data_IF_275533820146
#
_entry.id   IF_275533820146
#
_cell.length_a   1.000
_cell.length_b   1.000
_cell.length_c   1.000
_cell.angle_alpha   90.00
_cell.angle_beta   90.00
_cell.angle_gamma   90.00
#
_symmetry.space_group_name_H-M   'P 1'
#
loop_
_entity.id
_entity.type
_entity.pdbx_description
1 polymer ?
#
# COMPACT_ATOMS: atom_id res chain seq x y z
N UNK A 1 -14.59 -19.50 -13.88
CA UNK A 1 -15.01 -18.59 -12.87
C UNK A 1 -13.80 -17.96 -12.23
N UNK A 2 -13.68 -16.58 -12.42
CA UNK A 2 -12.89 -15.61 -11.73
C UNK A 2 -13.59 -15.71 -10.03
N UNK A 3 -12.66 -15.96 -9.42
CA UNK A 3 -13.31 -15.30 -7.86
C UNK A 3 -12.68 -13.92 -7.81
N UNK A 4 -13.82 -13.03 -7.72
CA UNK A 4 -14.14 -11.79 -7.89
C UNK A 4 -13.81 -11.78 -6.16
N UNK A 5 -12.10 -11.40 -5.27
CA UNK A 5 -12.12 -10.74 -3.81
C UNK A 5 -12.67 -9.78 -3.80
N UNK A 6 -13.76 -9.01 -3.05
CA UNK A 6 -14.16 -7.89 -3.08
C UNK A 6 -13.29 -7.35 -2.16
N UNK A 7 -12.93 -6.18 -2.62
CA UNK A 7 -11.32 -5.45 -1.98
C UNK A 7 -12.09 -4.16 -1.38
N UNK A 8 -13.57 -4.89 -1.22
CA UNK A 8 -14.43 -3.26 -0.93
C UNK A 8 -14.46 -3.39 0.61
N UNK A 9 -14.23 -4.39 1.83
CA UNK A 9 -14.63 -4.70 3.25
C UNK A 9 -12.66 -4.65 3.69
N UNK A 10 -11.52 -4.55 3.18
CA UNK A 10 -10.65 -4.48 3.75
C UNK A 10 -9.69 -3.22 4.32
N UNK A 11 -10.25 -2.41 3.94
CA UNK A 11 -9.16 -0.58 3.82
C UNK A 11 -10.00 -0.01 4.55
N UNK A 12 -10.80 0.22 5.52
CA UNK A 12 -11.52 1.51 5.79
C UNK A 12 -10.31 2.34 6.61
N UNK A 13 -9.99 3.55 5.97
CA UNK A 13 -8.89 4.54 6.33
C UNK A 13 -8.96 4.06 8.20
N UNK A 14 -8.22 3.53 9.05
CA UNK A 14 -8.80 3.52 10.74
C UNK A 14 -8.07 5.21 10.40
N UNK A 15 -8.58 5.67 11.29
CA UNK A 15 -8.10 7.16 11.60
C UNK A 15 -6.72 7.63 11.66
N UNK A 16 -6.20 8.51 11.31
CA UNK A 16 -4.83 9.13 10.92
C UNK A 16 -4.56 9.97 12.53
N UNK A 17 -5.34 9.82 12.95
CA UNK A 17 -5.26 10.38 14.70
C UNK A 17 -4.85 9.38 15.80
N UNK A 18 -4.47 7.77 15.40
CA UNK A 18 -4.31 7.28 16.74
C UNK A 18 -2.55 6.58 16.09
N UNK A 19 -2.02 6.97 17.09
CA UNK A 19 -0.40 5.54 16.95
C UNK A 19 -0.56 4.21 17.11
N UNK A 20 0.50 3.54 16.64
CA UNK A 20 0.21 2.07 16.56
C UNK A 20 0.57 1.42 17.38
N UNK A 21 -1.12 0.38 17.50
CA UNK A 21 -0.66 0.15 19.47
C UNK A 21 0.36 -1.44 19.66
N UNK A 22 1.23 -1.49 18.62
CA UNK A 22 2.29 -2.29 18.19
C UNK A 22 3.31 -2.29 16.94
N UNK A 23 4.30 -2.71 17.13
CA UNK A 23 4.93 -2.71 16.04
C UNK A 23 4.60 -3.42 15.04
N UNK A 24 3.75 -4.67 15.55
CA UNK A 24 3.64 -6.04 14.66
C UNK A 24 2.08 -5.43 14.17
N UNK A 25 1.35 -4.62 14.50
CA UNK A 25 0.62 -3.81 14.01
C UNK A 25 0.85 -2.59 12.85
N UNK A 26 2.47 -2.01 13.38
CA UNK A 26 2.49 -1.49 11.68
C UNK A 26 3.64 -1.87 10.78
N UNK A 27 4.21 -3.36 10.99
CA UNK A 27 4.33 -4.32 10.33
C UNK A 27 2.91 -4.76 9.36
N UNK A 28 2.06 -5.42 10.05
CA UNK A 28 0.57 -5.57 9.26
C UNK A 28 0.29 -4.56 8.55
N UNK A 29 -0.04 -3.29 8.81
CA UNK A 29 -0.54 -2.27 8.29
C UNK A 29 0.48 -2.10 6.84
N UNK A 30 1.73 -2.03 6.63
CA UNK A 30 2.88 -1.90 5.62
C UNK A 30 2.42 -2.82 5.04
N UNK A 31 2.77 -3.98 5.41
CA UNK A 31 2.33 -5.47 4.56
C UNK A 31 1.15 -5.38 3.32
N UNK A 32 0.08 -4.99 4.50
CA UNK A 32 -1.40 -4.54 3.30
C UNK A 32 -1.11 -3.66 2.43
N UNK A 33 -0.31 -2.61 3.08
CA UNK A 33 -0.11 -1.24 1.76
C UNK A 33 0.61 -2.22 0.45
N UNK A 34 1.49 -2.81 0.81
CA UNK A 34 2.83 -3.67 -0.35
C UNK A 34 1.95 -4.52 -0.70
N UNK A 35 0.61 -5.34 -0.64
CA UNK A 35 0.71 -6.30 -1.41
C UNK A 35 -1.11 -5.12 -2.15
N UNK A 36 -1.41 -4.24 -1.44
CA UNK A 36 -2.58 -3.45 -2.40
C UNK A 36 -1.73 -3.05 -3.18
N UNK A 37 -0.26 -2.50 -3.53
CA UNK A 37 0.33 -2.08 -4.13
C UNK A 37 0.96 -2.64 -5.34
N UNK A 38 0.96 -4.47 -4.82
CA UNK A 38 1.61 -5.31 -6.04
C UNK A 38 0.06 -5.37 -6.87
N UNK A 39 -1.08 -5.65 -6.22
CA UNK A 39 -2.30 -5.40 -7.05
C UNK A 39 -2.49 -4.65 -7.94
N UNK A 40 -2.76 -3.33 -7.57
CA UNK A 40 -2.59 -2.46 -8.36
C UNK A 40 -1.46 -2.14 -9.62
N UNK A 41 0.28 -2.82 -9.54
CA UNK A 41 1.01 -2.95 -10.04
C UNK A 41 0.56 -4.16 -11.26
N UNK A 42 -0.26 -5.43 -11.05
CA UNK A 42 -0.82 -5.90 -11.78
C UNK A 42 -1.71 -5.94 -12.46
N UNK A 43 -2.36 -5.04 -12.01
CA UNK A 43 -3.73 -4.07 -12.96
C UNK A 43 -3.09 -3.06 -13.92
N UNK A 44 -2.25 -2.25 -13.79
CA UNK A 44 -1.33 -1.77 -14.29
C UNK A 44 -0.99 -2.13 -15.83
N UNK A 45 -0.15 -3.44 -15.38
CA UNK A 45 0.65 -4.18 -16.23
C UNK A 45 -0.94 -4.38 -17.18
N UNK A 46 -1.89 -5.08 -16.78
CA UNK A 46 -3.05 -5.92 -17.62
C UNK A 46 -3.49 -4.53 -18.31
N UNK A 47 -3.35 -3.85 -17.98
CA UNK A 47 -4.47 -2.29 -18.45
C UNK A 47 -4.26 -2.55 -20.16
N UNK A 48 -5.46 -2.62 -21.05
CA UNK A 48 -5.38 -2.78 -22.59
C UNK A 48 -5.94 -1.56 -23.03
N UNK A 49 -6.38 -0.20 -22.00
CA UNK A 49 -6.94 1.06 -22.40
C UNK A 49 -8.52 1.01 -21.86
N UNK A 50 -9.16 1.95 -22.15
CA UNK A 50 -10.95 2.04 -22.18
C UNK A 50 -10.94 3.10 -20.93
N UNK A 51 -11.78 3.97 -21.17
CA UNK A 51 -12.36 5.39 -19.75
C UNK A 51 -12.17 4.79 -18.36
N UNK A 52 -13.57 3.08 -18.96
CA UNK A 52 -13.46 2.95 -17.26
C UNK A 52 -12.55 1.96 -16.84
N UNK A 53 -11.88 1.47 -17.77
CA UNK A 53 -10.97 0.41 -16.68
C UNK A 53 -9.79 1.59 -16.13
N UNK A 54 -9.29 2.83 -17.04
CA UNK A 54 -8.41 3.95 -16.33
C UNK A 54 -8.92 4.44 -15.00
N UNK A 55 -10.53 4.68 -14.94
CA UNK A 55 -11.09 5.25 -13.79
C UNK A 55 -10.83 4.22 -12.62
N UNK A 56 -11.27 2.45 -13.39
CA UNK A 56 -10.97 1.71 -12.03
C UNK A 56 -9.01 2.27 -11.27
N UNK A 57 -8.53 1.95 -12.20
CA UNK A 57 -6.75 1.72 -12.00
C UNK A 57 -6.85 2.88 -11.37
N UNK A 58 -7.34 4.59 -11.67
CA UNK A 58 -6.96 5.74 -10.90
C UNK A 58 -8.03 5.63 -9.23
N UNK A 59 -9.29 5.07 -9.46
CA UNK A 59 -9.31 4.77 -7.93
C UNK A 59 -8.46 4.06 -6.99
N UNK A 60 -8.23 3.35 -7.79
CA UNK A 60 -7.13 1.57 -7.34
C UNK A 60 -5.89 2.27 -6.36
N UNK A 61 -5.15 3.37 -7.18
CA UNK A 61 -4.01 4.31 -6.96
C UNK A 61 -4.55 5.02 -5.87
N UNK A 62 -5.38 5.85 -5.96
CA UNK A 62 -5.77 6.47 -4.58
C UNK A 62 -5.98 6.10 -3.61
N UNK A 63 -6.40 5.05 -3.64
CA UNK A 63 -6.92 4.41 -2.14
C UNK A 63 -5.32 3.73 -1.73
N UNK A 64 -4.33 3.08 -2.22
CA UNK A 64 -2.53 2.78 -1.95
C UNK A 64 -2.16 4.20 -1.79
N UNK A 65 -2.24 5.27 -1.85
CA UNK A 65 -2.10 6.42 -1.70
C UNK A 65 -2.27 6.95 -0.87
N UNK A 66 -3.65 7.29 -0.23
CA UNK A 66 -4.40 7.43 1.04
C UNK A 66 -3.86 6.71 2.24
N UNK A 67 -3.81 5.34 1.57
CA UNK A 67 -3.37 4.11 2.35
C UNK A 67 -1.83 4.18 3.14
N UNK A 68 -1.15 4.49 2.58
CA UNK A 68 0.18 4.95 2.79
C UNK A 68 0.51 6.03 3.44
N UNK A 69 -0.49 7.15 3.01
CA UNK A 69 -0.26 8.43 3.50
C UNK A 69 -0.77 8.49 4.85
N UNK A 70 -1.75 7.71 5.87
CA UNK A 70 -2.00 7.37 6.84
C UNK A 70 -1.29 6.58 7.67
N UNK A 71 -0.24 5.52 7.45
CA UNK A 71 0.57 5.11 7.86
C UNK A 71 1.94 5.90 8.24
N UNK A 72 2.09 6.58 6.71
CA UNK A 72 3.26 7.42 7.23
C UNK A 72 3.16 8.46 8.72
N UNK A 73 1.99 8.75 8.69
CA UNK A 73 1.51 9.88 10.14
C UNK A 73 1.42 9.07 11.48
N UNK A 74 1.12 7.74 11.02
CA UNK A 74 0.83 6.89 11.99
C UNK A 74 2.27 6.88 12.67
N UNK A 75 3.56 6.20 11.68
CA UNK A 75 4.74 5.79 12.30
C UNK A 75 5.18 6.61 12.83
N UNK A 76 5.72 8.15 11.82
CA UNK A 76 5.96 9.59 12.83
C UNK A 76 5.18 9.93 13.71
N UNK A 77 3.87 9.58 14.28
CA UNK A 77 3.35 9.63 15.80
C UNK A 77 3.63 8.92 16.89
N UNK A 78 4.29 7.67 16.52
CA UNK A 78 4.29 6.57 17.43
C UNK A 78 5.81 6.59 17.65
N UNK A 79 5.95 6.76 18.88
CA UNK A 79 7.56 6.87 19.77
C UNK A 79 8.31 5.65 19.26
N UNK A 80 9.32 6.09 19.10
CA UNK A 80 10.54 5.25 18.83
C UNK A 80 11.41 4.32 20.35
N UNK A 81 10.73 4.47 20.97
CA UNK A 81 10.45 3.27 22.17
C UNK A 81 10.89 1.76 22.24
N UNK A 82 11.34 1.33 21.13
CA UNK A 82 10.96 -0.05 20.59
C UNK A 82 12.35 -0.71 20.82
N UNK A 83 12.46 -1.70 21.16
CA UNK A 83 13.62 -2.93 21.20
C UNK A 83 14.36 -2.85 19.42
N UNK A 84 15.49 -2.53 19.35
CA UNK A 84 16.73 -2.78 18.01
C UNK A 84 15.73 -3.39 17.01
N UNK A 85 15.65 -4.95 17.63
CA UNK A 85 14.49 -5.52 16.57
C UNK A 85 13.21 -5.46 15.61
N UNK A 86 13.14 -4.75 16.67
CA UNK A 86 11.28 -4.69 16.09
C UNK A 86 11.34 -3.16 15.49
N UNK A 87 12.48 -2.26 15.43
CA UNK A 87 12.68 -1.07 14.74
C UNK A 87 13.65 -2.03 13.39
N UNK A 88 14.03 -2.93 13.41
CA UNK A 88 14.67 -3.48 11.90
C UNK A 88 13.59 -3.89 10.88
N UNK A 89 12.20 -4.37 11.91
CA UNK A 89 11.14 -5.06 10.93
C UNK A 89 10.54 -4.24 10.42
N UNK A 90 10.02 -3.06 11.02
CA UNK A 90 9.92 -1.76 10.53
C UNK A 90 10.42 -0.84 9.57
N UNK A 91 11.63 -1.37 9.26
CA UNK A 91 12.59 -0.75 8.26
C UNK A 91 12.28 -1.54 7.62
N UNK A 92 12.58 -3.10 7.55
CA UNK A 92 12.39 -4.36 6.18
C UNK A 92 10.91 -3.69 5.32
N UNK A 93 10.04 -3.97 6.18
CA UNK A 93 8.56 -3.38 5.75
C UNK A 93 8.22 -2.56 5.31
N UNK A 94 9.35 -1.14 5.37
CA UNK A 94 9.14 -0.20 5.15
C UNK A 94 9.90 -0.38 3.53
N UNK A 95 10.66 -0.62 3.23
CA UNK A 95 11.28 -1.16 2.15
C UNK A 95 10.80 -1.93 1.28
N UNK A 96 10.17 -3.04 1.43
CA UNK A 96 8.94 -3.90 0.97
C UNK A 96 8.31 -2.91 0.61
N UNK A 97 7.64 -2.23 0.84
CA UNK A 97 6.56 -0.96 0.03
C UNK A 97 7.54 -0.27 -0.90
N UNK A 98 8.56 0.17 -0.61
CA UNK A 98 9.77 0.90 -1.67
C UNK A 98 9.81 0.79 -2.95
N UNK A 99 10.05 -0.88 -2.57
CA UNK A 99 10.17 -1.83 -3.67
C UNK A 99 9.36 -2.21 -4.94
N UNK A 100 7.76 -2.14 -3.55
CA UNK A 100 6.42 -2.33 -4.63
C UNK A 100 6.22 -1.25 -5.40
N UNK A 101 6.40 0.34 -4.65
CA UNK A 101 6.03 1.20 -5.75
C UNK A 101 7.03 1.18 -6.37
N UNK A 102 8.34 1.07 -6.35
CA UNK A 102 8.97 1.28 -7.88
C UNK A 102 8.70 0.20 -8.93
N UNK A 103 8.37 -1.18 -8.64
CA UNK A 103 7.56 -1.62 -9.68
C UNK A 103 6.67 -1.01 -10.24
N UNK A 104 5.92 -0.60 -9.36
CA UNK A 104 4.64 0.42 -9.95
C UNK A 104 4.64 1.24 -11.07
N UNK A 105 6.03 2.26 -10.09
CA UNK A 105 6.15 3.28 -11.26
C UNK A 105 6.39 2.93 -12.74
N UNK A 106 7.14 1.74 -12.66
CA UNK A 106 7.64 1.22 -14.01
C UNK A 106 7.32 0.59 -14.45
N UNK A 107 5.46 -0.59 -13.61
CA UNK A 107 4.80 -0.67 -14.69
C UNK A 107 3.86 0.43 -15.63
N UNK A 108 3.79 1.79 -14.62
CA UNK A 108 3.08 2.91 -15.49
C UNK A 108 3.74 3.13 -16.10
N UNK A 109 5.03 3.66 -16.08
CA UNK A 109 5.69 4.26 -17.36
C UNK A 109 5.65 3.33 -18.55
N UNK A 110 5.80 2.08 -18.82
CA UNK A 110 5.61 0.90 -19.97
C UNK A 110 4.11 1.17 -20.38
N UNK A 111 3.20 2.15 -19.91
CA UNK A 111 2.04 1.75 -20.51
C UNK A 111 2.10 3.82 -21.60
N UNK A 112 3.14 4.43 -21.05
CA UNK A 112 3.28 5.86 -21.92
C UNK A 112 4.10 5.47 -23.06
N UNK A 113 4.34 4.67 -23.64
CA UNK A 113 5.33 3.99 -24.81
C UNK A 113 4.45 3.06 -25.43
#
# INVERSE_FOLDING_TARGET
>A
MMNYIPLVGALVPRSARKQYPSTADMVLELNTITESTKDMTAQIEQYQGGLSNLLYLTKGTYKVYDSAMNAQKRVASTPANQERGEEDRVLAATYEIMNALNNALIATSSKVY
#
